data_IF_194193792689
#
_entry.id   IF_194193792689
#
_cell.length_a   1.000
_cell.length_b   1.000
_cell.length_c   1.000
_cell.angle_alpha   90.00
_cell.angle_beta   90.00
_cell.angle_gamma   90.00
#
_symmetry.space_group_name_H-M   'P 1'
#
loop_
_entity.id
_entity.type
_entity.pdbx_description
1 polymer ?
#
# COMPACT_ATOMS: atom_id res chain seq x y z
N UNK A 1 12.14 -14.10 12.73
CA UNK A 1 11.60 -14.58 11.94
C UNK A 1 11.14 -14.21 11.09
N UNK A 2 11.23 -13.51 10.87
CA UNK A 2 10.38 -13.91 9.78
C UNK A 2 10.31 -13.77 8.78
N UNK A 3 9.81 -14.68 7.96
CA UNK A 3 9.47 -14.93 6.77
C UNK A 3 8.58 -13.86 5.85
N UNK A 4 8.46 -12.97 6.74
CA UNK A 4 7.42 -11.59 5.67
C UNK A 4 8.34 -10.69 5.15
N UNK A 5 8.45 -10.81 4.24
CA UNK A 5 9.29 -9.57 2.88
C UNK A 5 9.15 -8.35 3.32
N UNK A 6 8.10 -8.06 3.54
CA UNK A 6 7.64 -6.59 3.82
C UNK A 6 8.23 -5.97 5.14
N UNK A 7 8.27 -6.86 6.07
CA UNK A 7 9.06 -6.87 7.45
C UNK A 7 10.48 -6.53 6.85
N UNK A 8 11.56 -7.64 6.25
CA UNK A 8 12.18 -7.18 6.07
C UNK A 8 12.90 -5.97 5.04
N UNK A 9 11.94 -5.50 4.48
CA UNK A 9 12.06 -4.60 3.97
C UNK A 9 12.30 -3.18 4.79
N UNK A 10 11.61 -3.30 5.70
CA UNK A 10 10.86 -2.79 6.72
C UNK A 10 12.24 -2.42 7.78
N UNK A 11 13.02 -3.32 7.97
CA UNK A 11 14.44 -3.33 9.05
C UNK A 11 15.76 -3.45 7.68
N UNK A 12 15.22 -3.08 6.78
CA UNK A 12 16.41 -2.59 5.85
C UNK A 12 17.19 -3.37 5.18
N UNK A 13 16.66 -5.35 5.46
CA UNK A 13 17.49 -6.54 5.38
C UNK A 13 17.35 -6.70 3.83
N UNK A 14 16.22 -5.80 2.50
CA UNK A 14 16.33 -5.94 1.66
C UNK A 14 15.63 -4.95 0.66
N UNK A 15 16.29 -4.36 0.07
CA UNK A 15 16.68 -3.03 -0.87
C UNK A 15 14.91 -2.78 -0.92
N UNK A 16 14.65 -1.16 -1.40
CA UNK A 16 13.49 -1.04 -2.10
C UNK A 16 13.76 0.38 -2.44
N UNK A 17 12.76 0.79 -3.76
CA UNK A 17 13.30 1.96 -3.75
C UNK A 17 12.44 3.12 -3.10
N UNK A 18 12.95 3.51 -2.53
CA UNK A 18 11.76 4.34 -1.18
C UNK A 18 11.50 5.74 -1.42
N UNK A 19 10.52 6.13 -1.08
CA UNK A 19 9.73 7.15 -1.55
C UNK A 19 9.61 7.82 -0.19
N UNK A 20 9.55 7.56 1.26
CA UNK A 20 9.19 8.11 2.33
C UNK A 20 9.55 7.25 3.83
N UNK A 21 9.59 7.64 4.92
CA UNK A 21 9.93 6.84 5.65
C UNK A 21 9.81 7.65 6.78
N UNK A 22 9.50 6.95 7.83
CA UNK A 22 9.45 7.77 9.39
C UNK A 22 9.60 6.80 10.60
N UNK A 23 9.29 6.50 11.94
CA UNK A 23 9.55 6.14 12.59
C UNK A 23 8.42 4.25 12.33
N UNK A 24 7.26 4.78 12.01
CA UNK A 24 5.98 3.98 12.39
C UNK A 24 6.27 3.32 10.61
N UNK A 25 6.16 4.17 9.39
CA UNK A 25 5.65 3.63 8.40
C UNK A 25 7.14 4.07 6.93
N UNK A 26 6.90 3.09 6.05
CA UNK A 26 7.25 2.93 5.09
C UNK A 26 6.74 3.21 4.01
N UNK A 27 7.09 3.99 2.75
CA UNK A 27 6.69 3.91 1.36
C UNK A 27 7.73 3.43 0.38
N UNK A 28 6.90 2.66 -0.86
CA UNK A 28 7.72 2.66 -1.65
C UNK A 28 7.14 2.19 -2.63
N UNK A 29 8.27 2.21 -4.01
CA UNK A 29 7.68 1.96 -5.36
C UNK A 29 7.40 0.43 -5.55
N UNK A 30 5.97 0.14 -5.83
CA UNK A 30 6.16 -1.71 -6.57
C UNK A 30 6.79 -1.78 -7.78
N UNK A 31 7.53 -2.80 -7.57
CA UNK A 31 7.99 -3.25 -7.90
C UNK A 31 7.58 -3.87 -9.66
N UNK A 32 6.37 -4.46 -9.29
CA UNK A 32 5.32 -4.55 -10.63
C UNK A 32 4.06 -3.56 -10.69
N UNK A 33 4.17 -2.38 -11.02
CA UNK A 33 3.30 -1.57 -11.23
C UNK A 33 2.52 -1.55 -12.21
N UNK A 34 1.34 -1.32 -11.81
CA UNK A 34 -0.05 -1.40 -12.14
C UNK A 34 -0.23 -0.41 -13.19
N UNK A 35 0.21 0.90 -12.69
CA UNK A 35 0.10 2.31 -13.49
C UNK A 35 1.06 2.72 -13.67
N UNK A 36 1.45 3.64 -14.11
CA UNK A 36 2.76 4.63 -14.40
C UNK A 36 3.39 5.08 -12.84
N UNK A 37 2.67 5.44 -12.07
CA UNK A 37 2.50 5.58 -10.86
C UNK A 37 1.95 4.95 -9.74
N UNK A 38 2.75 3.52 -8.94
CA UNK A 38 2.04 2.37 -8.13
C UNK A 38 3.25 2.34 -6.99
N UNK A 39 2.74 2.95 -6.22
CA UNK A 39 3.59 2.48 -4.60
C UNK A 39 2.59 1.89 -3.15
N UNK A 40 3.26 1.41 -2.56
CA UNK A 40 2.82 0.98 -1.25
C UNK A 40 3.08 2.13 0.00
N UNK A 41 2.37 1.53 1.01
CA UNK A 41 2.67 2.56 2.05
C UNK A 41 2.23 0.99 2.90
N UNK A 42 3.53 0.86 3.89
CA UNK A 42 3.03 -0.08 4.86
C UNK A 42 3.59 -0.05 5.90
N UNK A 43 2.70 -0.26 7.36
CA UNK A 43 3.54 -0.28 8.93
C UNK A 43 5.03 -0.88 8.97
N UNK A 44 5.57 -0.48 9.74
CA UNK A 44 6.85 -1.07 9.97
C UNK A 44 6.37 -2.25 10.60
N UNK A 45 5.51 -1.98 11.32
CA UNK A 45 5.26 -3.32 12.76
C UNK A 45 3.90 -3.91 12.25
N UNK A 46 4.45 -5.42 11.92
CA UNK A 46 3.94 -6.65 11.41
C UNK A 46 2.12 -6.10 11.92
N UNK A 47 1.22 -6.10 10.95
CA UNK A 47 -0.02 -6.30 10.86
C UNK A 47 -0.66 -7.12 9.84
N UNK A 48 -1.10 -8.26 9.67
CA UNK A 48 -1.64 -9.16 8.81
C UNK A 48 -2.14 -8.62 7.68
N UNK A 49 -3.08 -7.94 8.18
CA UNK A 49 -4.42 -7.55 7.57
C UNK A 49 -5.08 -6.79 8.14
N UNK A 50 -6.32 -6.55 7.03
CA UNK A 50 -7.46 -5.37 7.76
C UNK A 50 -8.13 -6.41 8.80
N UNK A 51 -8.66 -7.68 8.52
CA UNK A 51 -9.52 -8.88 9.23
C UNK A 51 -8.59 -8.81 10.44
N UNK A 52 -7.23 -8.15 11.06
CA UNK A 52 -6.85 -8.88 12.10
C UNK A 52 -6.21 -7.70 12.69
N UNK A 53 -6.72 -6.60 12.69
CA UNK A 53 -6.17 -5.11 12.83
C UNK A 53 -7.27 -5.11 13.72
N UNK A 54 -6.58 -4.30 15.23
CA UNK A 54 -7.58 -3.85 16.08
C UNK A 54 -7.59 -2.72 16.93
N UNK A 55 -8.31 -2.25 17.57
CA UNK A 55 -8.37 -1.02 17.86
C UNK A 55 -6.68 -0.16 18.78
N UNK A 56 -5.56 -1.30 19.10
CA UNK A 56 -4.66 -0.31 18.97
C UNK A 56 -3.94 -0.41 17.87
N UNK A 57 -4.51 -0.39 16.53
CA UNK A 57 -3.55 -0.07 15.42
C UNK A 57 -4.52 1.38 14.75
N UNK A 58 -5.18 1.84 15.54
CA UNK A 58 -6.12 2.97 14.74
C UNK A 58 -5.13 4.35 14.52
N UNK A 59 -3.98 4.36 15.29
CA UNK A 59 -3.41 5.56 15.03
C UNK A 59 -2.37 4.97 14.03
N UNK A 60 -1.60 4.21 13.91
CA UNK A 60 -0.84 3.64 12.48
C UNK A 60 -1.45 3.43 11.21
N UNK A 61 -2.87 3.00 11.51
CA UNK A 61 -3.45 3.33 10.13
C UNK A 61 -4.32 4.22 9.81
N UNK A 62 -4.49 5.43 10.58
CA UNK A 62 -4.57 6.77 10.19
C UNK A 62 -4.07 7.52 9.86
N UNK A 63 -2.49 6.98 10.21
CA UNK A 63 -1.50 7.73 9.81
C UNK A 63 -0.93 7.34 8.24
N UNK A 64 -1.30 5.90 8.25
CA UNK A 64 -1.18 5.31 6.88
C UNK A 64 -1.86 6.02 5.64
N UNK A 65 -3.38 6.04 5.90
CA UNK A 65 -4.16 6.87 5.24
C UNK A 65 -4.09 8.43 5.06
N UNK A 66 -3.72 8.54 5.91
CA UNK A 66 -3.19 10.52 6.03
C UNK A 66 -1.63 10.77 5.33
N UNK A 67 -0.85 9.62 4.95
CA UNK A 67 0.07 10.18 4.10
C UNK A 67 0.04 9.70 2.32
N UNK A 68 -1.46 8.94 2.27
CA UNK A 68 -1.80 8.91 0.51
C UNK A 68 -1.20 10.15 -0.11
N UNK A 69 -2.16 11.50 0.10
CA UNK A 69 -2.05 12.68 -0.08
C UNK A 69 -0.82 13.15 -0.63
N UNK A 70 -0.38 13.24 0.73
CA UNK A 70 1.49 13.94 -0.02
C UNK A 70 1.97 13.45 -0.15
N UNK A 71 1.86 11.76 -0.31
CA UNK A 71 2.96 10.88 -1.10
C UNK A 71 2.37 10.98 -2.97
N UNK A 72 1.15 11.27 -2.88
CA UNK A 72 0.88 10.71 -4.08
C UNK A 72 1.27 12.57 -5.03
N UNK A 73 0.93 13.27 -4.30
CA UNK A 73 0.87 14.99 -4.75
C UNK A 73 2.90 15.25 -5.15
N UNK A 74 3.66 14.40 -4.23
CA UNK A 74 4.77 14.47 -4.16
C UNK A 74 5.68 13.80 -5.52
N UNK A 75 4.57 12.48 -6.09
CA UNK A 75 4.94 11.85 -7.07
C UNK A 75 4.14 12.48 -8.32
N UNK A 76 3.27 13.43 -8.24
CA UNK A 76 2.74 14.25 -9.48
C UNK A 76 1.31 13.83 -9.63
N UNK A 77 0.63 13.18 -9.28
CA UNK A 77 -0.48 12.29 -8.56
C UNK A 77 -1.79 13.41 -8.08
N UNK A 78 -1.51 14.92 -8.76
CA UNK A 78 -2.69 16.03 -8.14
C UNK A 78 -3.96 15.94 -8.64
N UNK A 79 -4.03 14.92 -10.11
CA UNK A 79 -5.50 15.21 -10.45
C UNK A 79 -6.18 13.97 -10.08
N UNK A 80 -5.22 13.47 -8.79
CA UNK A 80 -6.11 12.11 -8.32
C UNK A 80 -5.12 11.03 -8.13
N UNK A 81 -6.07 10.02 -7.51
CA UNK A 81 -5.23 8.14 -7.48
C UNK A 81 -6.21 7.78 -6.48
N UNK A 82 -5.91 6.26 -7.16
CA UNK A 82 -6.78 5.19 -6.29
C UNK A 82 -6.04 4.46 -5.01
N UNK A 83 -6.55 4.45 -3.69
CA UNK A 83 -6.07 3.46 -2.76
C UNK A 83 -6.91 2.21 -2.86
N UNK A 84 -6.10 0.76 -2.95
CA UNK A 84 -6.26 0.01 -2.49
C UNK A 84 -6.06 -0.81 -1.21
N UNK A 85 -6.77 -1.45 -0.61
CA UNK A 85 -6.36 -2.19 0.95
C UNK A 85 -6.89 -3.98 0.12
N UNK A 86 -5.99 -4.80 0.12
CA UNK A 86 -6.83 -6.34 0.06
C UNK A 86 -6.79 -7.08 1.28
N UNK A 87 -7.63 -7.47 1.41
CA UNK A 87 -7.80 -8.50 2.59
C UNK A 87 -7.90 -9.54 2.30
N UNK A 88 -7.55 -10.49 2.53
CA UNK A 88 -7.11 -12.05 2.87
C UNK A 88 -7.52 -12.51 1.14
N UNK A 89 -7.53 -14.26 1.21
CA UNK A 89 -7.34 -14.76 -0.13
C UNK A 89 -8.10 -13.75 -1.01
N UNK A 90 -9.55 -13.98 -0.49
CA UNK A 90 -10.64 -13.48 -1.66
C UNK A 90 -10.85 -12.38 -1.58
N UNK A 91 -9.66 -10.86 -1.22
CA UNK A 91 -9.48 -10.03 -1.52
C UNK A 91 -8.59 -9.70 -2.58
N UNK A 92 -7.33 -10.67 -2.50
CA UNK A 92 -6.51 -10.99 -3.36
C UNK A 92 -5.20 -10.59 -3.11
N UNK A 93 -5.62 -10.24 -1.40
CA UNK A 93 -3.86 -9.85 -0.71
C UNK A 93 -2.73 -10.82 -1.02
N UNK A 94 -1.43 -10.52 -1.52
CA UNK A 94 -0.65 -11.40 -2.15
C UNK A 94 0.73 -11.70 -0.60
N UNK A 95 0.46 -10.50 -0.02
CA UNK A 95 1.66 -10.38 1.06
C UNK A 95 0.71 -9.91 2.26
N UNK A 96 0.88 -11.06 3.34
CA UNK A 96 0.36 -10.84 4.69
C UNK A 96 0.96 -10.08 5.55
N UNK A 97 1.27 -8.81 5.01
CA UNK A 97 1.37 -7.82 5.80
C UNK A 97 0.55 -6.56 5.38
N UNK A 98 0.21 -6.00 5.92
CA UNK A 98 -0.92 -4.69 6.11
C UNK A 98 -0.39 -3.23 4.71
N UNK A 99 -0.34 -3.29 3.37
CA UNK A 99 -0.28 -2.55 3.11
C UNK A 99 -1.35 -1.45 2.08
N UNK A 100 -1.32 -0.33 1.71
CA UNK A 100 -1.99 0.49 1.31
C UNK A 100 -1.23 0.92 -0.24
N UNK A 101 -2.20 0.14 -1.76
CA UNK A 101 -1.77 0.51 -2.88
C UNK A 101 -2.41 1.89 -3.05
N UNK A 102 -1.12 2.84 -3.72
CA UNK A 102 -1.51 3.90 -4.41
C UNK A 102 -1.34 4.12 -5.73
N UNK A 103 -2.38 4.26 -6.42
CA UNK A 103 -2.13 4.12 -8.26
C UNK A 103 -2.59 4.94 -8.75
N UNK A 104 -1.84 5.63 -10.04
CA UNK A 104 -2.78 6.68 -10.67
C UNK A 104 -1.44 6.75 -11.79
N UNK A 105 -1.60 8.20 -12.74
CA UNK A 105 -1.43 8.40 -13.87
C UNK A 105 -1.68 9.42 -14.48
N UNK A 106 -1.62 10.11 -15.63
CA UNK A 106 -2.55 10.66 -16.25
C UNK A 106 -3.51 10.69 -17.07
N UNK A 107 -3.86 9.21 -16.78
CA UNK A 107 -5.03 8.81 -17.99
C UNK A 107 -6.13 8.37 -16.35
N UNK A 108 -7.23 8.38 -16.35
CA UNK A 108 -8.36 7.72 -15.36
C UNK A 108 -7.77 6.28 -15.30
N UNK A 109 -8.03 5.37 -13.94
CA UNK A 109 -7.73 4.29 -13.67
C UNK A 109 -8.68 3.51 -14.12
N UNK A 110 -10.21 3.96 -14.25
CA UNK A 110 -11.14 3.17 -15.02
C UNK A 110 -12.29 2.52 -13.55
N UNK A 111 -13.16 1.68 -13.88
CA UNK A 111 -14.00 1.12 -12.76
C UNK A 111 -13.65 0.71 -11.45
N UNK A 112 -13.82 1.01 -10.80
CA UNK A 112 -13.41 0.36 -9.29
C UNK A 112 -13.15 -1.12 -9.27
N UNK A 113 -13.74 -2.09 -10.18
CA UNK A 113 -13.97 -3.65 -10.16
C UNK A 113 -14.46 -3.78 -11.57
N UNK A 114 -13.32 -4.82 -12.36
CA UNK A 114 -13.88 -4.85 -13.44
C UNK A 114 -15.16 -6.14 -13.56
N UNK A 115 -16.23 -5.77 -14.57
CA UNK A 115 -17.37 -6.51 -14.13
C UNK A 115 -16.68 -8.13 -14.21
N UNK A 116 -17.49 -9.30 -13.64
CA UNK A 116 -17.05 -10.51 -13.40
C UNK A 116 -17.76 -11.30 -15.66
N UNK A 117 -16.57 -12.15 -15.35
CA UNK A 117 -17.25 -12.88 -16.67
C UNK A 117 -18.59 -13.45 -16.23
N UNK A 118 -19.92 -12.82 -17.63
CA UNK A 118 -20.89 -13.19 -18.04
C UNK A 118 -22.33 -12.23 -16.96
N UNK A 119 -21.64 -11.29 -16.80
CA UNK A 119 -22.21 -10.26 -16.36
C UNK A 119 -22.69 -9.37 -17.22
#
# INVERSE_FOLDING_TARGET
MSDCIFCRIAKGEIPCNKIYEDDDLLAFHDLHPQRPTHFLIIPKMHIESLATAGPEHREILGAMLLQTGPLARKLGLDQGFRTIVNTGKIGGQEVYHLHIHVLGGPNPVGPMVSPAAGL
#
